data_IF_386320134895
#
_entry.id   IF_386320134895
#
_cell.length_a   1.000
_cell.length_b   1.000
_cell.length_c   1.000
_cell.angle_alpha   90.00
_cell.angle_beta   90.00
_cell.angle_gamma   90.00
#
_symmetry.space_group_name_H-M   'P 1'
#
loop_
_entity.id
_entity.type
_entity.pdbx_description
1 polymer ?
#
# COMPACT_ATOMS: atom_id res chain seq x y z
N UNK A 1 18.12 25.95 -50.49
CA UNK A 1 17.84 26.47 -49.38
C UNK A 1 17.28 27.76 -49.88
N UNK A 2 16.50 28.09 -50.94
CA UNK A 2 16.65 29.24 -51.40
C UNK A 2 15.29 29.51 -52.31
N UNK A 3 14.37 28.79 -52.43
CA UNK A 3 13.34 28.81 -53.37
C UNK A 3 11.62 28.30 -52.63
N UNK A 4 11.70 28.87 -51.11
CA UNK A 4 10.13 28.26 -50.72
C UNK A 4 9.83 29.76 -49.46
N UNK A 5 10.80 31.19 -49.96
CA UNK A 5 10.40 32.04 -49.00
C UNK A 5 9.92 33.25 -50.25
N UNK A 6 9.28 32.81 -51.22
CA UNK A 6 8.37 33.83 -52.63
C UNK A 6 7.31 33.70 -52.61
N UNK A 7 6.57 33.27 -51.69
CA UNK A 7 5.04 33.52 -51.97
C UNK A 7 4.71 35.12 -51.14
N UNK A 8 4.39 36.21 -52.32
CA UNK A 8 4.42 37.53 -52.18
C UNK A 8 3.34 37.56 -50.76
N UNK A 9 3.91 38.08 -49.28
CA UNK A 9 3.27 38.27 -48.16
C UNK A 9 3.03 40.17 -49.01
N UNK A 10 2.16 40.66 -50.09
CA UNK A 10 1.87 41.16 -50.59
C UNK A 10 0.62 41.11 -51.15
N UNK A 11 -0.20 41.00 -49.44
CA UNK A 11 -1.70 41.81 -50.29
C UNK A 11 -2.43 41.33 -48.53
N UNK A 12 -1.96 41.08 -47.58
CA UNK A 12 -2.34 41.63 -46.10
C UNK A 12 -2.34 42.75 -45.63
N UNK A 13 -4.07 43.58 -45.87
CA UNK A 13 -4.32 44.65 -45.78
C UNK A 13 -4.84 44.78 -44.32
N UNK A 14 -4.10 45.13 -43.76
CA UNK A 14 -3.79 45.69 -42.25
C UNK A 14 -4.99 46.14 -41.87
N UNK A 15 -4.93 47.24 -42.59
CA UNK A 15 -5.99 48.14 -42.51
C UNK A 15 -7.94 47.51 -42.21
N UNK A 16 -7.55 46.83 -43.99
CA UNK A 16 -9.33 45.84 -43.69
C UNK A 16 -9.39 44.79 -42.61
N UNK A 17 -8.07 43.88 -42.46
CA UNK A 17 -8.32 43.13 -41.21
C UNK A 17 -8.26 43.82 -40.38
N UNK A 18 -7.85 44.93 -39.50
CA UNK A 18 -8.09 45.57 -38.45
C UNK A 18 -9.75 46.72 -38.02
N UNK A 19 -10.09 46.84 -39.57
CA UNK A 19 -11.40 47.50 -39.42
C UNK A 19 -12.27 46.36 -38.93
N UNK A 20 -12.33 45.29 -39.76
CA UNK A 20 -12.84 43.93 -39.61
C UNK A 20 -13.26 43.41 -37.87
N UNK A 21 -11.98 42.73 -37.61
CA UNK A 21 -11.57 42.87 -35.89
C UNK A 21 -12.10 43.63 -35.60
N UNK A 22 -12.14 44.91 -35.64
CA UNK A 22 -13.07 46.28 -34.72
C UNK A 22 -14.43 46.56 -34.83
N UNK A 23 -15.09 45.59 -36.29
CA UNK A 23 -16.54 45.59 -36.77
C UNK A 23 -17.24 44.64 -35.35
N UNK A 24 -15.90 43.06 -35.34
CA UNK A 24 -16.58 42.03 -34.84
C UNK A 24 -16.27 42.04 -33.67
N UNK A 25 -16.05 43.43 -32.87
CA UNK A 25 -15.30 43.74 -31.26
C UNK A 25 -16.68 44.51 -30.35
N UNK A 26 -17.59 44.26 -30.97
CA UNK A 26 -18.40 44.67 -30.41
C UNK A 26 -19.78 43.53 -29.96
N UNK A 27 -19.76 42.25 -30.43
CA UNK A 27 -20.20 41.52 -30.70
C UNK A 27 -20.28 40.80 -29.47
N UNK A 28 -21.61 40.47 -28.78
CA UNK A 28 -21.66 39.85 -27.24
C UNK A 28 -20.72 38.34 -27.24
N UNK A 29 -19.87 38.31 -26.40
CA UNK A 29 -18.83 37.08 -26.64
C UNK A 29 -19.69 35.78 -26.20
N UNK A 30 -20.46 35.21 -27.17
CA UNK A 30 -21.41 33.95 -27.45
C UNK A 30 -20.06 32.57 -27.24
N UNK A 31 -20.63 32.28 -25.52
CA UNK A 31 -19.38 31.18 -25.02
C UNK A 31 -20.23 29.54 -25.76
N UNK A 32 -21.30 29.69 -26.00
CA UNK A 32 -21.86 28.45 -26.73
C UNK A 32 -21.14 28.11 -28.37
N UNK A 33 -20.92 29.35 -28.98
CA UNK A 33 -20.04 29.23 -30.24
C UNK A 33 -18.61 28.65 -29.69
N UNK A 34 -18.21 29.67 -28.97
CA UNK A 34 -16.35 29.51 -28.49
C UNK A 34 -16.08 27.77 -28.22
N UNK A 35 -17.18 27.22 -27.69
CA UNK A 35 -16.84 26.10 -26.76
C UNK A 35 -16.61 25.10 -28.33
N UNK A 36 -17.64 25.49 -28.88
CA UNK A 36 -17.85 24.15 -30.31
C UNK A 36 -16.75 24.66 -31.27
N UNK A 37 -16.17 25.76 -31.80
CA UNK A 37 -14.87 25.90 -32.33
C UNK A 37 -13.69 24.89 -31.54
N UNK A 38 -13.49 25.03 -30.44
CA UNK A 38 -12.69 24.49 -29.44
C UNK A 38 -13.27 23.02 -29.40
N UNK A 39 -13.81 22.99 -29.32
CA UNK A 39 -14.02 21.27 -29.34
C UNK A 39 -13.74 20.57 -30.57
N UNK A 40 -13.87 21.52 -32.12
CA UNK A 40 -13.84 20.98 -33.26
C UNK A 40 -11.84 21.32 -33.62
N UNK A 41 -11.29 21.62 -32.60
CA UNK A 41 -9.98 21.93 -32.89
C UNK A 41 -9.32 20.56 -32.95
N UNK A 42 -8.04 20.56 -33.76
CA UNK A 42 -7.69 18.97 -33.65
C UNK A 42 -7.03 18.58 -32.11
N UNK A 43 -6.29 19.20 -31.41
CA UNK A 43 -5.57 19.81 -30.65
C UNK A 43 -6.65 19.35 -29.17
N UNK A 44 -7.97 19.68 -29.30
CA UNK A 44 -8.19 19.55 -28.00
C UNK A 44 -9.72 18.44 -28.20
N UNK A 45 -10.24 18.40 -29.52
CA UNK A 45 -11.10 17.31 -29.86
C UNK A 45 -10.77 15.96 -29.25
N UNK A 46 -11.91 15.77 -28.53
CA UNK A 46 -11.95 14.13 -27.56
C UNK A 46 -12.57 13.17 -27.90
N UNK A 47 -13.42 13.48 -29.37
CA UNK A 47 -13.56 12.21 -30.89
C UNK A 47 -13.44 12.76 -31.55
N UNK A 48 -13.02 12.35 -32.94
CA UNK A 48 -13.17 12.26 -34.48
C UNK A 48 -14.69 12.48 -34.63
N UNK A 49 -14.71 13.65 -34.99
CA UNK A 49 -16.48 13.89 -35.99
C UNK A 49 -16.49 12.84 -37.23
N UNK A 50 -17.97 13.08 -37.75
CA UNK A 50 -18.18 12.26 -38.75
C UNK A 50 -17.37 12.77 -40.22
N UNK A 51 -17.70 11.47 -41.07
CA UNK A 51 -16.60 12.05 -42.12
C UNK A 51 -17.13 13.35 -42.57
N UNK A 52 -18.17 13.76 -42.87
CA UNK A 52 -18.63 14.98 -43.48
C UNK A 52 -18.62 16.26 -43.12
N UNK A 53 -18.17 16.19 -41.82
CA UNK A 53 -17.83 17.18 -41.06
C UNK A 53 -16.58 17.33 -40.14
N UNK A 54 -15.79 17.01 -41.20
CA UNK A 54 -13.97 17.11 -40.68
C UNK A 54 -13.87 19.11 -40.61
N UNK A 55 -13.39 19.85 -39.58
CA UNK A 55 -13.07 21.27 -39.85
C UNK A 55 -11.81 20.92 -41.12
N UNK A 56 -11.57 22.63 -41.60
CA UNK A 56 -10.40 22.25 -42.55
C UNK A 56 -9.21 22.29 -41.88
N UNK A 57 -8.98 22.38 -40.78
CA UNK A 57 -7.45 22.41 -39.98
C UNK A 57 -7.64 20.20 -39.92
N UNK A 58 -8.17 19.40 -39.10
CA UNK A 58 -8.23 18.37 -39.63
C UNK A 58 -8.03 17.72 -40.62
N UNK A 59 -8.63 18.80 -41.85
CA UNK A 59 -8.84 17.96 -43.07
C UNK A 59 -6.99 18.27 -43.69
N UNK A 60 -6.83 19.35 -43.34
CA UNK A 60 -5.35 19.92 -43.62
C UNK A 60 -3.89 18.38 -42.94
N UNK A 61 -4.43 18.57 -41.77
CA UNK A 61 -3.51 17.51 -41.04
C UNK A 61 -3.66 15.92 -41.39
N UNK A 62 -4.68 15.62 -42.17
CA UNK A 62 -5.11 14.43 -42.21
C UNK A 62 -3.96 14.36 -43.74
N UNK A 63 -4.40 15.45 -45.08
CA UNK A 63 -3.49 15.48 -46.09
C UNK A 63 -1.77 15.46 -45.72
N UNK A 64 -1.49 16.11 -44.70
CA UNK A 64 0.13 16.49 -44.31
C UNK A 64 0.49 14.67 -43.69
N UNK A 65 -0.63 13.38 -43.34
CA UNK A 65 0.10 12.75 -42.95
C UNK A 65 -0.32 11.34 -43.62
N UNK A 66 -1.41 11.38 -44.77
CA UNK A 66 -1.97 10.68 -45.27
C UNK A 66 -1.50 11.22 -47.04
N UNK A 67 -0.58 12.17 -47.42
CA UNK A 67 -0.23 12.53 -48.59
C UNK A 67 -0.06 11.19 -49.36
N UNK A 68 -0.81 11.61 -50.22
CA UNK A 68 -0.93 9.83 -51.72
C UNK A 68 0.18 10.04 -52.50
N UNK A 69 1.23 10.46 -52.29
CA UNK A 69 2.65 10.55 -52.43
C UNK A 69 3.80 9.83 -51.45
N UNK A 70 2.99 9.30 -50.40
CA UNK A 70 4.03 8.12 -49.66
C UNK A 70 4.20 7.04 -50.10
N UNK A 71 5.06 6.63 -51.10
CA UNK A 71 5.30 4.82 -51.11
C UNK A 71 5.25 4.15 -50.17
N UNK A 72 4.81 2.68 -50.55
CA UNK A 72 4.71 1.52 -49.46
C UNK A 72 5.98 1.40 -48.48
N UNK A 73 7.21 1.88 -49.25
CA UNK A 73 8.75 1.64 -48.53
C UNK A 73 8.95 2.65 -47.52
N UNK A 74 8.53 4.24 -47.68
CA UNK A 74 8.41 4.98 -47.34
C UNK A 74 7.68 5.21 -45.70
N UNK A 75 6.45 4.59 -45.41
CA UNK A 75 5.53 4.18 -45.14
C UNK A 75 6.24 3.07 -43.92
N UNK A 76 6.78 1.76 -45.08
CA UNK A 76 7.20 0.52 -44.07
C UNK A 76 8.79 1.21 -43.32
N UNK A 77 9.48 2.05 -43.51
CA UNK A 77 10.18 2.35 -43.08
C UNK A 77 10.46 3.56 -41.84
N UNK A 78 9.21 4.40 -41.68
CA UNK A 78 8.33 4.95 -40.38
C UNK A 78 7.83 3.69 -39.63
N UNK A 79 7.38 3.09 -40.02
CA UNK A 79 6.77 2.08 -38.88
C UNK A 79 7.86 1.21 -38.38
N UNK A 80 8.97 1.11 -39.16
CA UNK A 80 10.76 0.36 -38.54
C UNK A 80 11.25 1.59 -37.57
N UNK A 81 11.01 3.25 -37.70
CA UNK A 81 11.27 3.65 -36.57
C UNK A 81 10.72 3.94 -35.94
N UNK A 82 9.39 4.06 -35.61
CA UNK A 82 8.59 4.12 -34.51
C UNK A 82 8.43 2.81 -33.62
N UNK A 83 8.84 1.33 -34.58
CA UNK A 83 9.01 0.08 -33.61
C UNK A 83 10.74 0.10 -32.79
N UNK A 84 11.48 0.69 -33.56
CA UNK A 84 13.05 0.60 -32.81
C UNK A 84 13.17 1.59 -31.89
N UNK A 85 11.82 3.07 -31.80
CA UNK A 85 11.89 3.94 -30.37
C UNK A 85 10.86 3.08 -29.45
N UNK A 86 9.83 2.73 -29.77
CA UNK A 86 8.99 1.46 -28.75
C UNK A 86 10.17 0.28 -28.49
N UNK A 87 11.32 -0.22 -28.73
CA UNK A 87 12.19 -1.60 -28.33
C UNK A 87 12.76 -0.97 -27.42
N UNK A 88 13.69 0.46 -27.85
CA UNK A 88 14.62 0.83 -26.86
C UNK A 88 13.64 1.81 -25.73
N UNK A 89 12.50 1.80 -25.75
CA UNK A 89 11.80 2.18 -24.27
C UNK A 89 11.14 0.63 -23.92
N UNK A 90 11.83 -0.39 -23.95
CA UNK A 90 11.58 -1.58 -23.72
C UNK A 90 9.37 -1.93 -23.75
N UNK A 91 8.99 -1.56 -24.78
CA UNK A 91 7.78 -1.73 -25.09
C UNK A 91 7.60 -2.23 -25.92
N UNK A 92 7.75 -3.48 -25.62
CA UNK A 92 8.16 -4.82 -26.74
C UNK A 92 6.53 -4.97 -27.19
N UNK A 93 6.01 -4.50 -26.83
CA UNK A 93 4.12 -5.01 -27.44
C UNK A 93 3.79 -3.81 -28.66
N UNK A 94 4.10 -2.67 -28.25
CA UNK A 94 3.77 -1.36 -28.97
C UNK A 94 5.35 -1.77 -30.21
N UNK A 95 6.31 -2.08 -29.92
CA UNK A 95 7.45 -2.33 -30.99
C UNK A 95 6.81 -3.57 -31.89
N UNK A 96 6.36 -4.69 -31.33
CA UNK A 96 5.43 -5.78 -32.10
C UNK A 96 4.27 -5.39 -33.22
N UNK A 97 3.58 -4.19 -33.10
CA UNK A 97 2.37 -3.66 -33.48
C UNK A 97 3.23 -2.93 -34.64
N UNK A 98 4.14 -1.84 -34.31
CA UNK A 98 4.36 -1.07 -35.19
C UNK A 98 5.07 -1.78 -36.42
N UNK A 99 6.30 -3.07 -35.73
CA UNK A 99 6.57 -3.68 -37.05
C UNK A 99 5.41 -4.70 -37.64
N UNK A 100 4.92 -5.31 -37.33
CA UNK A 100 3.56 -5.72 -37.76
C UNK A 100 2.56 -5.02 -38.91
N UNK A 101 2.56 -3.70 -38.82
CA UNK A 101 1.59 -3.08 -39.72
C UNK A 101 3.05 -2.65 -40.85
N UNK A 102 3.71 -2.45 -40.40
CA UNK A 102 4.64 -2.17 -41.37
C UNK A 102 5.18 -3.38 -42.52
N UNK A 103 5.11 -4.15 -41.68
CA UNK A 103 5.32 -6.21 -42.52
C UNK A 103 3.83 -6.05 -43.44
N UNK A 104 2.50 -5.41 -43.14
CA UNK A 104 1.42 -5.89 -43.35
C UNK A 104 1.64 -4.93 -45.42
N UNK A 105 2.24 -3.65 -44.76
CA UNK A 105 2.28 -2.55 -46.40
C UNK A 105 2.85 -3.16 -47.61
N UNK A 106 4.01 -4.96 -47.15
CA UNK A 106 4.16 -5.47 -48.45
C UNK A 106 5.13 -4.69 -49.52
N UNK A 107 6.06 -4.06 -48.83
CA UNK A 107 7.02 -3.21 -49.81
C UNK A 107 8.06 -4.14 -50.74
N UNK A 108 8.38 -3.42 -51.83
CA UNK A 108 9.24 -4.59 -52.36
C UNK A 108 10.39 -4.48 -52.14
N UNK A 109 10.86 -4.60 -51.36
CA UNK A 109 12.26 -4.12 -50.40
C UNK A 109 12.72 -5.15 -49.60
N UNK A 110 12.95 -6.02 -50.49
CA UNK A 110 13.60 -7.71 -49.86
C UNK A 110 14.36 -6.66 -48.28
N UNK A 111 14.90 -6.24 -48.41
CA UNK A 111 16.19 -5.90 -47.30
C UNK A 111 15.44 -5.15 -46.27
N UNK A 112 14.50 -4.28 -46.79
CA UNK A 112 13.38 -3.37 -45.27
C UNK A 112 12.68 -4.53 -44.99
N UNK A 113 12.21 -5.46 -45.13
CA UNK A 113 10.86 -6.61 -44.79
C UNK A 113 12.07 -6.99 -44.42
N UNK A 114 13.17 -7.70 -44.39
CA UNK A 114 14.01 -8.14 -43.62
C UNK A 114 14.09 -7.99 -42.38
N UNK A 115 14.43 -6.73 -42.21
CA UNK A 115 15.04 -5.91 -41.16
C UNK A 115 13.69 -6.36 -39.80
N UNK A 116 12.90 -5.84 -41.21
CA UNK A 116 11.20 -5.54 -39.99
C UNK A 116 10.77 -7.03 -39.43
N UNK A 117 11.05 -8.09 -40.50
CA UNK A 117 11.30 -9.83 -39.92
C UNK A 117 12.02 -10.03 -38.32
N UNK A 118 13.10 -9.10 -38.71
CA UNK A 118 13.87 -8.97 -37.52
C UNK A 118 14.01 -8.69 -36.13
N UNK A 119 13.67 -7.69 -36.63
CA UNK A 119 13.24 -7.06 -35.55
C UNK A 119 11.89 -7.33 -34.59
N UNK A 120 11.00 -7.58 -35.48
CA UNK A 120 9.94 -8.31 -34.73
C UNK A 120 10.21 -9.84 -34.11
N UNK A 121 11.40 -10.17 -34.52
CA UNK A 121 11.12 -11.37 -33.77
C UNK A 121 12.20 -11.16 -32.39
N UNK A 122 12.63 -10.27 -32.50
CA UNK A 122 13.63 -9.93 -31.17
C UNK A 122 12.72 -9.06 -30.19
N UNK A 123 11.77 -8.49 -30.91
CA UNK A 123 10.46 -7.96 -29.68
C UNK A 123 9.80 -8.60 -28.91
N UNK A 124 9.51 -9.97 -29.51
CA UNK A 124 8.68 -11.45 -29.44
C UNK A 124 9.70 -12.07 -28.48
N UNK A 125 10.64 -12.45 -29.02
CA UNK A 125 11.92 -12.82 -27.84
C UNK A 125 11.96 -11.97 -26.30
N UNK A 126 12.26 -10.63 -26.25
CA UNK A 126 12.50 -10.15 -25.43
C UNK A 126 10.91 -9.96 -24.48
N UNK A 127 9.93 -9.77 -24.99
CA UNK A 127 8.81 -9.65 -24.60
C UNK A 127 8.22 -11.05 -23.69
N UNK A 128 9.12 -11.88 -24.13
CA UNK A 128 8.96 -13.52 -23.37
C UNK A 128 9.85 -13.16 -22.11
N UNK A 129 10.81 -12.81 -22.24
CA UNK A 129 11.99 -12.99 -21.05
C UNK A 129 11.27 -11.95 -20.01
N UNK A 130 10.60 -10.96 -20.48
CA UNK A 130 9.53 -9.64 -19.41
C UNK A 130 8.55 -10.67 -18.74
N UNK A 131 8.18 -11.58 -19.78
CA UNK A 131 6.61 -12.69 -18.68
C UNK A 131 7.31 -12.99 -18.00
N UNK A 132 8.52 -13.97 -18.31
CA UNK A 132 8.80 -14.75 -16.95
C UNK A 132 9.55 -13.96 -15.71
N UNK A 133 9.95 -12.68 -15.71
CA UNK A 133 10.50 -11.36 -14.89
C UNK A 133 8.81 -11.42 -14.08
N UNK A 134 8.20 -10.63 -14.90
CA UNK A 134 6.70 -10.36 -14.54
C UNK A 134 5.89 -11.96 -13.81
N UNK A 135 6.47 -13.17 -14.31
CA UNK A 135 5.82 -13.87 -13.59
C UNK A 135 6.97 -14.75 -12.35
N UNK A 136 7.70 -14.40 -12.03
CA UNK A 136 8.46 -14.43 -10.94
C UNK A 136 9.84 -15.36 -11.08
N UNK A 137 9.86 -16.07 -12.14
CA UNK A 137 10.37 -16.63 -13.21
C UNK A 137 12.12 -16.39 -13.82
N UNK A 138 12.84 -15.97 -13.12
CA UNK A 138 14.01 -15.14 -13.39
C UNK A 138 15.08 -16.34 -13.86
N UNK A 139 15.17 -17.43 -13.29
CA UNK A 139 15.99 -18.80 -13.60
C UNK A 139 15.63 -19.18 -15.20
N UNK A 140 14.39 -19.08 -15.01
CA UNK A 140 13.95 -19.77 -16.13
C UNK A 140 14.09 -19.17 -17.65
N UNK A 141 14.09 -17.24 -17.23
CA UNK A 141 14.36 -16.46 -18.16
C UNK A 141 15.77 -16.49 -18.51
N UNK A 142 16.69 -16.49 -18.07
CA UNK A 142 18.25 -16.98 -18.20
C UNK A 142 18.03 -18.05 -18.93
N UNK A 143 17.52 -18.99 -18.46
CA UNK A 143 17.13 -20.65 -19.38
C UNK A 143 17.47 -20.46 -20.90
N UNK A 144 16.34 -19.53 -21.29
CA UNK A 144 16.06 -19.30 -22.42
C UNK A 144 16.54 -18.12 -23.53
N UNK A 145 17.74 -17.56 -22.45
CA UNK A 145 18.50 -16.45 -22.84
C UNK A 145 19.30 -17.55 -23.75
N UNK A 146 20.09 -18.09 -22.72
CA UNK A 146 21.35 -19.41 -23.45
C UNK A 146 21.15 -20.40 -23.75
N UNK A 147 19.63 -20.86 -24.45
CA UNK A 147 19.23 -22.02 -25.08
C UNK A 147 19.26 -20.89 -26.51
N UNK A 148 18.80 -20.15 -26.72
CA UNK A 148 18.13 -19.50 -28.09
C UNK A 148 20.02 -18.28 -28.32
N UNK A 149 20.93 -18.20 -27.66
CA UNK A 149 21.67 -18.04 -27.98
C UNK A 149 22.39 -18.30 -29.24
N UNK A 150 22.50 -19.65 -29.54
CA UNK A 150 23.01 -19.99 -30.53
C UNK A 150 22.68 -19.73 -31.95
N UNK A 151 21.10 -19.27 -32.20
CA UNK A 151 20.48 -19.14 -32.90
C UNK A 151 20.67 -17.78 -33.46
N UNK A 152 20.81 -16.75 -33.20
CA UNK A 152 20.56 -15.46 -32.91
C UNK A 152 21.31 -14.26 -33.15
N UNK A 153 22.87 -15.05 -33.23
CA UNK A 153 24.07 -14.72 -33.01
C UNK A 153 24.63 -13.07 -33.87
N UNK A 154 23.95 -12.71 -34.60
CA UNK A 154 23.84 -11.39 -35.18
C UNK A 154 22.72 -10.74 -34.77
N UNK A 155 21.82 -10.83 -34.05
CA UNK A 155 20.60 -9.33 -34.11
C UNK A 155 20.88 -8.84 -32.35
N UNK A 156 21.80 -8.89 -31.43
CA UNK A 156 21.51 -8.74 -30.39
C UNK A 156 23.03 -8.33 -29.12
N UNK A 157 23.51 -7.37 -29.48
CA UNK A 157 24.64 -6.69 -28.49
C UNK A 157 24.30 -6.23 -27.47
N UNK A 158 22.85 -6.54 -27.18
CA UNK A 158 22.57 -5.89 -25.76
C UNK A 158 21.88 -7.24 -24.56
N UNK A 159 22.27 -8.37 -24.99
CA UNK A 159 22.21 -9.50 -24.60
C UNK A 159 23.01 -9.68 -22.83
N UNK A 160 23.53 -9.25 -23.00
CA UNK A 160 24.88 -9.54 -21.50
C UNK A 160 24.40 -8.71 -20.77
N UNK A 161 23.65 -7.03 -21.18
CA UNK A 161 23.01 -6.05 -20.31
C UNK A 161 21.90 -6.61 -19.29
N UNK A 162 21.49 -7.31 -19.93
CA UNK A 162 20.08 -8.19 -19.83
C UNK A 162 20.28 -9.67 -19.05
N UNK A 163 21.11 -10.12 -19.31
CA UNK A 163 21.48 -11.33 -18.17
C UNK A 163 21.79 -10.59 -17.08
N UNK A 164 23.15 -9.49 -16.85
CA UNK A 164 23.65 -9.03 -15.37
C UNK A 164 22.23 -8.41 -15.07
N UNK A 165 21.14 -7.86 -15.56
CA UNK A 165 19.90 -7.14 -14.61
C UNK A 165 19.08 -8.51 -13.81
N UNK A 166 19.09 -9.43 -15.01
CA UNK A 166 17.97 -11.04 -14.31
C UNK A 166 18.81 -11.51 -13.33
N UNK A 167 20.19 -11.14 -13.43
CA UNK A 167 20.81 -11.65 -12.43
C UNK A 167 20.89 -11.08 -11.12
N UNK A 168 20.89 -9.58 -10.96
CA UNK A 168 20.60 -8.79 -10.23
C UNK A 168 19.14 -9.10 -9.38
N UNK A 169 18.23 -8.92 -10.65
CA UNK A 169 16.82 -9.78 -9.87
C UNK A 169 16.98 -11.07 -9.77
N UNK A 170 17.20 -11.70 -9.73
CA UNK A 170 17.28 -13.19 -8.85
C UNK A 170 17.97 -12.55 -7.32
N UNK A 171 18.92 -12.67 -7.59
CA UNK A 171 19.58 -12.18 -6.05
C UNK A 171 18.73 -11.16 -5.15
N UNK A 172 18.28 -10.15 -5.52
CA UNK A 172 17.20 -9.48 -4.62
C UNK A 172 15.95 -10.67 -4.43
N UNK A 173 15.50 -11.22 -5.32
CA UNK A 173 14.31 -12.38 -5.00
C UNK A 173 14.71 -13.24 -3.87
N UNK A 174 16.09 -13.92 -4.43
CA UNK A 174 16.66 -14.56 -2.96
C UNK A 174 16.97 -14.09 -1.94
N UNK A 175 17.20 -12.62 -1.49
CA UNK A 175 17.42 -12.57 -0.81
C UNK A 175 16.00 -11.75 0.04
N UNK A 176 15.02 -11.63 -0.89
CA UNK A 176 13.99 -11.32 -0.15
C UNK A 176 12.84 -12.73 0.67
N UNK A 177 13.23 -13.71 -0.19
CA UNK A 177 12.68 -15.15 -0.13
C UNK A 177 13.58 -15.56 2.15
N UNK A 178 14.37 -15.43 1.79
CA UNK A 178 15.54 -15.58 2.93
C UNK A 178 15.70 -14.77 4.12
N UNK A 179 14.85 -13.50 3.95
CA UNK A 179 14.26 -12.14 4.67
C UNK A 179 12.71 -12.85 5.40
N UNK A 180 12.06 -13.00 4.15
CA UNK A 180 10.70 -13.52 4.91
C UNK A 180 10.88 -15.03 5.75
N UNK A 181 11.51 -15.92 5.00
CA UNK A 181 11.55 -17.17 6.08
C UNK A 181 12.45 -16.70 7.54
N UNK A 182 13.46 -16.26 7.79
CA UNK A 182 13.81 -15.98 8.36
C UNK A 182 12.57 -14.77 9.49
N UNK A 183 12.04 -14.06 9.09
CA UNK A 183 10.62 -13.28 9.52
C UNK A 183 9.83 -14.47 10.24
N UNK A 184 9.48 -15.37 9.30
CA UNK A 184 8.06 -16.20 9.75
C UNK A 184 9.02 -17.41 10.80
N UNK A 185 10.35 -18.01 10.69
CA UNK A 185 10.84 -18.43 11.56
C UNK A 185 11.09 -18.10 13.04
N UNK A 186 11.29 -16.95 12.99
CA UNK A 186 10.99 -15.73 14.68
C UNK A 186 9.62 -15.78 14.93
N UNK A 187 8.84 -15.36 14.09
CA UNK A 187 7.65 -15.07 14.77
C UNK A 187 6.68 -16.50 15.26
N UNK A 188 7.32 -17.44 14.45
CA UNK A 188 6.89 -19.15 15.02
C UNK A 188 7.68 -19.21 15.97
N UNK A 189 9.04 -19.04 16.25
CA UNK A 189 9.68 -18.96 17.67
C UNK A 189 9.36 -18.14 18.68
N UNK A 190 8.45 -16.88 18.43
CA UNK A 190 8.41 -16.29 19.80
C UNK A 190 7.07 -16.68 19.75
N UNK A 191 6.17 -17.03 18.98
CA UNK A 191 4.65 -18.06 19.33
C UNK A 191 4.88 -19.24 20.27
N UNK A 192 6.19 -20.10 19.57
CA UNK A 192 5.86 -21.20 21.02
C UNK A 192 6.26 -20.61 22.00
N UNK A 193 7.20 -19.65 22.62
CA UNK A 193 7.81 -19.37 23.39
C UNK A 193 6.99 -18.86 24.31
N UNK A 194 5.98 -17.65 23.48
CA UNK A 194 4.67 -17.13 24.13
C UNK A 194 3.74 -18.29 25.02
N UNK A 195 3.20 -19.27 24.12
CA UNK A 195 2.51 -20.64 24.34
C UNK A 195 3.15 -21.64 25.66
N UNK A 196 4.57 -21.62 25.86
CA UNK A 196 5.21 -22.02 26.80
C UNK A 196 4.88 -21.12 28.10
N UNK A 197 5.41 -20.23 27.78
CA UNK A 197 5.19 -19.03 28.77
C UNK A 197 3.96 -18.73 29.54
N UNK A 198 2.89 -18.76 28.60
CA UNK A 198 1.70 -18.59 29.17
C UNK A 198 1.01 -19.70 29.89
N UNK A 199 1.73 -21.46 29.35
CA UNK A 199 1.35 -22.29 30.49
C UNK A 199 2.07 -22.59 31.69
N UNK A 200 3.58 -22.32 31.47
CA UNK A 200 4.18 -22.41 33.09
C UNK A 200 4.11 -21.74 33.80
N UNK A 201 3.03 -19.99 33.46
CA UNK A 201 2.38 -19.65 34.27
C UNK A 201 1.00 -19.92 34.64
N UNK A 202 0.39 -21.29 33.91
CA UNK A 202 -0.90 -21.44 34.71
C UNK A 202 -1.82 -20.04 34.58
N UNK A 203 -1.90 -19.35 33.58
CA UNK A 203 -2.72 -18.23 33.65
C UNK A 203 -4.50 -18.83 32.93
N UNK A 204 -4.96 -18.84 33.92
CA UNK A 204 -6.52 -18.99 33.41
C UNK A 204 -6.84 -17.77 32.53
N UNK A 205 -7.44 -18.34 31.36
CA UNK A 205 -8.53 -17.65 30.66
C UNK A 205 -9.71 -17.68 30.56
N UNK A 206 -11.01 -16.85 30.70
CA UNK A 206 -12.59 -16.97 30.82
C UNK A 206 -12.88 -17.91 29.74
N UNK A 207 -12.15 -17.73 28.81
CA UNK A 207 -12.32 -18.12 27.15
C UNK A 207 -12.01 -19.64 26.79
N UNK A 208 -10.84 -20.01 27.16
CA UNK A 208 -10.67 -21.31 26.66
C UNK A 208 -9.93 -21.83 28.10
N UNK A 209 -10.08 -23.41 28.19
CA UNK A 209 -9.55 -24.61 29.24
C UNK A 209 -8.09 -24.35 28.84
N UNK A 210 -7.40 -24.59 29.99
CA UNK A 210 -5.42 -24.82 30.02
C UNK A 210 -5.74 -26.27 28.96
N UNK A 211 -6.39 -27.44 28.93
CA UNK A 211 -6.41 -28.31 27.71
C UNK A 211 -6.17 -27.55 26.16
N UNK A 212 -7.25 -26.34 26.00
CA UNK A 212 -6.80 -25.71 24.77
C UNK A 212 -6.10 -24.71 24.23
N UNK A 213 -5.36 -24.44 25.20
CA UNK A 213 -3.86 -23.58 25.24
C UNK A 213 -2.74 -23.86 24.20
N UNK A 214 -2.76 -25.75 23.87
CA UNK A 214 -2.16 -25.83 22.85
C UNK A 214 -2.88 -25.37 21.23
N UNK A 215 -4.05 -25.67 21.33
CA UNK A 215 -4.97 -25.11 20.16
C UNK A 215 -5.14 -23.61 19.56
N UNK A 216 -4.73 -22.57 20.46
CA UNK A 216 -4.83 -21.44 20.53
C UNK A 216 -4.31 -20.43 19.70
N UNK A 217 -5.51 -20.02 18.85
CA UNK A 217 -5.22 -19.14 17.38
C UNK A 217 -4.97 -17.97 17.99
N UNK A 218 -4.26 -16.73 17.31
CA UNK A 218 -4.16 -15.42 17.59
C UNK A 218 -4.88 -14.94 17.54
N UNK A 219 -6.03 -14.99 16.84
CA UNK A 219 -7.39 -14.43 16.64
C UNK A 219 -8.42 -14.93 18.08
N UNK A 220 -7.69 -16.02 18.71
CA UNK A 220 -8.20 -15.74 20.43
C UNK A 220 -7.96 -15.25 21.19
N UNK A 221 -6.47 -14.67 21.54
CA UNK A 221 -5.90 -13.66 22.04
C UNK A 221 -5.77 -12.38 21.70
N UNK A 222 -6.72 -11.83 20.80
CA UNK A 222 -6.78 -10.78 20.14
C UNK A 222 -7.81 -9.66 20.54
N UNK A 223 -7.58 -8.26 20.79
CA UNK A 223 -7.96 -7.30 21.72
C UNK A 223 -8.90 -6.78 20.79
N UNK A 224 -10.23 -7.13 20.49
CA UNK A 224 -11.30 -6.17 20.08
C UNK A 224 -11.49 -5.10 20.65
N UNK A 225 -11.14 -4.03 20.68
CA UNK A 225 -11.23 -2.86 21.03
C UNK A 225 -11.92 -1.71 20.15
N UNK A 226 -12.73 -1.23 20.11
CA UNK A 226 -13.13 -0.03 18.92
C UNK A 226 -12.25 1.26 19.24
N UNK A 227 -11.13 1.73 19.77
CA UNK A 227 -10.50 2.39 20.07
C UNK A 227 -9.44 2.24 19.10
N UNK A 228 -9.00 1.19 19.36
CA UNK A 228 -7.45 0.54 18.92
C UNK A 228 -7.32 0.03 17.75
N UNK A 229 -7.01 1.31 16.70
CA UNK A 229 -6.83 1.20 15.09
C UNK A 229 -6.09 -0.01 14.77
N UNK A 230 -5.11 -0.52 15.72
CA UNK A 230 -4.09 -1.53 15.54
C UNK A 230 -4.77 -3.07 16.56
N UNK A 231 -4.54 -4.08 15.84
CA UNK A 231 -4.21 -5.67 16.38
C UNK A 231 -3.78 -5.80 17.61
N UNK A 232 -3.99 -5.14 18.92
CA UNK A 232 -3.11 -5.59 19.79
C UNK A 232 -3.23 -6.99 20.69
N UNK A 233 -2.06 -7.91 20.92
CA UNK A 233 -2.62 -8.81 21.55
C UNK A 233 -1.24 -9.08 22.16
N UNK A 234 -1.29 -10.16 23.86
CA UNK A 234 -0.19 -10.36 24.13
C UNK A 234 0.86 -11.07 23.59
N UNK A 235 2.01 -10.47 23.77
CA UNK A 235 3.78 -11.13 22.88
C UNK A 235 4.22 -11.35 24.14
N UNK A 236 5.08 -11.96 23.89
CA UNK A 236 6.53 -12.58 24.69
C UNK A 236 8.11 -11.61 24.13
N UNK A 237 8.37 -10.89 24.51
CA UNK A 237 9.85 -10.13 24.52
C UNK A 237 10.87 -10.95 24.91
N UNK A 238 11.54 -11.26 23.96
CA UNK A 238 12.65 -12.06 23.99
C UNK A 238 13.62 -11.71 24.94
N UNK A 239 13.67 -9.75 24.92
CA UNK A 239 15.12 -9.61 25.31
C UNK A 239 14.82 -9.38 26.86
N UNK A 240 14.00 -8.64 27.63
CA UNK A 240 13.24 -8.47 28.81
C UNK A 240 12.78 -10.38 28.98
N UNK A 241 12.70 -11.76 28.45
CA UNK A 241 12.06 -12.44 28.81
C UNK A 241 10.89 -12.26 29.85
N UNK A 242 9.99 -11.72 29.18
CA UNK A 242 8.86 -10.96 30.19
C UNK A 242 7.94 -11.40 29.12
N UNK A 243 6.15 -11.60 29.32
CA UNK A 243 5.02 -11.29 28.49
C UNK A 243 4.78 -10.00 28.38
N UNK A 244 4.18 -9.17 27.61
CA UNK A 244 4.04 -7.97 27.56
C UNK A 244 2.13 -8.09 26.99
N UNK A 245 1.44 -7.86 28.41
CA UNK A 245 0.01 -7.10 28.10
C UNK A 245 -0.73 -6.06 27.40
N UNK A 246 -1.69 -6.35 26.53
CA UNK A 246 -2.21 -5.09 26.35
C UNK A 246 -3.07 -5.31 27.72
N UNK A 247 -3.26 -3.92 28.65
CA UNK A 247 -4.26 -4.00 29.56
C UNK A 247 -5.41 -2.68 29.70
N UNK A 248 -6.34 -2.66 30.24
CA UNK A 248 -7.46 -2.05 30.14
C UNK A 248 -7.79 -1.61 31.84
N UNK A 249 -7.49 -0.80 31.81
CA UNK A 249 -8.31 0.64 33.63
C UNK A 249 -9.43 1.14 33.05
N UNK A 250 -10.66 0.73 33.70
CA UNK A 250 -11.67 1.26 33.66
C UNK A 250 -11.85 1.93 35.17
N UNK A 251 -12.70 3.27 34.50
CA UNK A 251 -12.83 4.86 35.86
C UNK A 251 -14.35 4.47 35.52
N UNK A 252 -15.20 3.20 36.30
CA UNK A 252 -16.83 3.71 36.22
C UNK A 252 -17.39 4.97 36.96
N UNK A 253 -17.07 5.93 37.92
CA UNK A 253 -17.30 7.32 38.35
C UNK A 253 -17.52 8.18 37.22
N UNK A 254 -16.76 8.20 35.85
CA UNK A 254 -16.80 9.10 34.72
C UNK A 254 -16.74 8.12 33.49
N UNK A 255 -17.58 6.62 33.47
CA UNK A 255 -17.84 6.20 32.35
C UNK A 255 -16.70 5.75 31.58
N UNK A 256 -15.56 6.31 31.59
CA UNK A 256 -14.00 6.61 30.89
C UNK A 256 -13.00 4.81 30.96
N UNK A 257 -12.45 4.64 30.49
CA UNK A 257 -11.05 3.96 29.90
C UNK A 257 -10.20 4.05 29.64
N UNK A 258 -8.98 4.07 29.96
CA UNK A 258 -7.21 4.27 29.07
C UNK A 258 -7.12 2.76 29.24
N UNK A 259 -6.54 2.60 27.93
CA UNK A 259 -5.93 1.45 27.05
C UNK A 259 -4.57 1.21 27.02
N UNK A 260 -3.53 0.58 27.66
CA UNK A 260 -2.25 0.59 28.23
C UNK A 260 -2.29 -0.65 27.04
N UNK A 261 -1.30 -0.55 25.27
CA UNK A 261 -0.90 -1.32 25.08
C UNK A 261 0.01 -2.67 25.09
N UNK A 262 1.28 -1.68 25.70
CA UNK A 262 2.70 -2.68 26.38
C UNK A 262 2.81 -2.48 28.30
N UNK A 263 2.03 -3.39 28.70
CA UNK A 263 2.19 -3.86 29.98
C UNK A 263 3.45 -4.63 30.36
N UNK A 264 4.97 -4.58 30.56
CA UNK A 264 5.26 -6.03 31.10
C UNK A 264 4.82 -6.68 32.20
N UNK A 265 4.66 -7.44 32.48
CA UNK A 265 4.32 -8.39 33.28
C UNK A 265 5.05 -8.13 34.76
N UNK A 266 6.23 -7.86 34.65
CA UNK A 266 7.49 -7.51 35.34
C UNK A 266 7.41 -5.91 36.01
N UNK A 267 6.40 -4.61 35.74
CA UNK A 267 6.19 -3.71 35.76
C UNK A 267 4.94 -3.50 37.30
N UNK A 268 4.83 -2.87 37.50
CA UNK A 268 4.05 -2.23 38.60
C UNK A 268 3.06 -1.64 38.21
N UNK A 269 2.05 -1.73 38.66
CA UNK A 269 0.86 -0.78 38.54
C UNK A 269 0.84 0.82 38.94
N UNK A 270 1.69 0.58 39.90
CA UNK A 270 2.22 2.35 40.45
C UNK A 270 2.85 3.10 39.02
N UNK A 271 4.04 1.90 38.44
CA UNK A 271 4.79 2.48 37.28
C UNK A 271 4.15 3.39 36.21
N UNK A 272 2.72 2.08 36.22
CA UNK A 272 2.15 2.26 34.49
C UNK A 272 1.11 3.56 34.76
N UNK A 273 0.41 3.51 36.23
CA UNK A 273 -0.76 4.84 36.76
C UNK A 273 0.18 6.22 37.05
N UNK A 274 1.26 5.79 37.07
CA UNK A 274 2.25 7.02 37.13
C UNK A 274 2.21 7.75 35.69
N UNK A 275 2.44 7.37 34.90
CA UNK A 275 2.68 7.45 33.19
C UNK A 275 0.83 7.94 32.85
N UNK A 276 -0.05 7.37 33.35
CA UNK A 276 -1.33 7.62 32.72
C UNK A 276 -2.17 8.89 33.75
N UNK A 277 -1.43 8.51 35.25
CA UNK A 277 -2.08 9.79 35.74
C UNK A 277 -1.36 11.20 35.78
N UNK A 278 -0.18 10.90 34.88
CA UNK A 278 0.40 11.91 35.38
C UNK A 278 0.57 13.15 35.07
N UNK A 279 -0.08 13.50 33.92
CA UNK A 279 -1.05 14.72 33.54
C UNK A 279 -2.52 14.67 34.14
N UNK A 280 -3.43 15.38 34.16
CA UNK A 280 -4.33 15.64 35.15
C UNK A 280 -5.60 15.26 34.13
N UNK A 281 -6.49 14.23 33.90
CA UNK A 281 -7.46 13.89 32.71
C UNK A 281 -8.13 15.66 32.82
N UNK A 282 -8.50 16.05 31.82
CA UNK A 282 -9.84 16.61 31.70
C UNK A 282 -11.01 16.52 32.40
N UNK A 283 -11.77 14.94 32.43
CA UNK A 283 -12.26 14.54 33.32
C UNK A 283 -12.64 14.52 35.01
N UNK A 284 -11.14 14.14 35.29
CA UNK A 284 -10.72 14.76 36.21
C UNK A 284 -11.05 16.21 36.93
N UNK A 285 -12.09 16.78 37.05
CA UNK A 285 -12.39 18.72 37.55
C UNK A 285 -12.18 18.71 38.85
N UNK A 286 -12.24 18.13 39.85
CA UNK A 286 -11.90 17.65 41.33
C UNK A 286 -10.59 17.68 41.51
N UNK A 287 -9.83 16.64 40.87
CA UNK A 287 -8.31 16.68 41.01
C UNK A 287 -8.06 15.40 42.00
N UNK A 288 -9.21 14.70 41.74
CA UNK A 288 -9.41 13.52 42.99
C UNK A 288 -8.38 11.97 42.10
N UNK A 289 -8.22 11.82 41.72
CA UNK A 289 -7.56 10.99 40.84
C UNK A 289 -6.45 11.10 40.66
N UNK A 290 -5.30 10.53 41.94
CA UNK A 290 -4.33 11.15 42.08
C UNK A 290 -3.52 9.68 42.73
N UNK A 291 -2.15 9.29 42.33
CA UNK A 291 -1.05 8.20 42.72
C UNK A 291 -1.76 7.89 44.28
N UNK A 292 -1.95 8.61 45.04
CA UNK A 292 -2.01 8.70 46.37
C UNK A 292 -3.50 7.76 47.19
N UNK A 293 -4.13 8.50 46.32
CA UNK A 293 -6.17 8.60 46.74
C UNK A 293 -6.49 7.37 45.49
N UNK A 294 -6.07 7.09 44.27
CA UNK A 294 -6.76 6.12 43.83
C UNK A 294 -6.30 4.84 44.44
N UNK A 295 -7.12 3.44 44.37
CA UNK A 295 -7.12 2.54 44.35
C UNK A 295 -7.52 1.40 43.11
N UNK A 296 -6.97 0.19 42.63
CA UNK A 296 -6.99 -0.71 42.10
C UNK A 296 -8.12 -1.57 42.38
N UNK A 297 -8.52 -2.17 41.46
CA UNK A 297 -9.52 -3.27 41.91
C UNK A 297 -9.79 -4.38 40.62
N UNK A 298 -10.07 -5.52 40.74
CA UNK A 298 -10.60 -6.25 39.95
C UNK A 298 -12.00 -7.16 40.61
N UNK A 299 -12.73 -7.67 39.53
CA UNK A 299 -13.94 -8.81 39.92
C UNK A 299 -13.25 -9.99 40.08
N UNK A 300 -13.93 -10.58 41.03
CA UNK A 300 -13.41 -11.87 41.31
C UNK A 300 -14.37 -12.99 40.31
N UNK A 301 -13.73 -13.74 39.74
CA UNK A 301 -14.11 -14.60 38.63
C UNK A 301 -15.34 -15.73 39.46
N UNK A 302 -14.75 -16.10 40.67
CA UNK A 302 -15.27 -17.13 41.42
C UNK A 302 -17.10 -16.49 42.18
N UNK A 303 -16.81 -14.70 42.38
CA UNK A 303 -17.81 -14.34 42.89
C UNK A 303 -18.18 -13.16 42.52
N UNK A 304 -18.31 -12.42 41.04
CA UNK A 304 -18.90 -11.06 40.65
C UNK A 304 -19.04 -10.20 41.65
N UNK A 305 -19.89 -10.34 42.32
CA UNK A 305 -20.19 -9.27 43.78
C UNK A 305 -18.82 -9.06 44.27
N UNK A 306 -17.78 -9.72 43.89
CA UNK A 306 -16.49 -9.33 45.30
C UNK A 306 -15.32 -8.50 44.57
N UNK A 307 -15.58 -7.28 44.53
CA UNK A 307 -13.95 -6.98 44.71
C UNK A 307 -12.59 -7.33 45.26
N UNK A 308 -11.38 -7.29 44.82
CA UNK A 308 -10.40 -7.36 45.23
C UNK A 308 -9.15 -6.08 45.22
N UNK A 309 -8.87 -6.06 45.89
CA UNK A 309 -7.83 -5.08 46.03
C UNK A 309 -6.27 -5.09 45.86
N UNK A 310 -6.12 -4.66 44.55
CA UNK A 310 -4.97 -4.72 44.12
C UNK A 310 -3.82 -3.48 44.79
N UNK A 311 -2.60 -4.22 45.34
CA UNK A 311 -1.65 -2.97 45.77
C UNK A 311 -0.93 -2.47 44.76
N UNK A 312 -0.44 -0.77 44.98
CA UNK A 312 0.04 -0.56 43.65
C UNK A 312 1.30 -1.02 43.46
N UNK A 313 1.96 -1.36 44.10
CA UNK A 313 3.49 -2.25 44.27
C UNK A 313 3.73 -3.28 43.82
N UNK A 314 2.10 -4.35 43.21
CA UNK A 314 2.47 -5.50 43.11
C UNK A 314 2.80 -5.30 41.53
N UNK A 315 3.15 -6.46 40.81
CA UNK A 315 3.41 -6.65 39.34
C UNK A 315 2.19 -7.44 39.05
N UNK A 316 1.86 -7.34 37.57
CA UNK A 316 1.12 -7.81 37.12
C UNK A 316 1.11 -9.01 36.69
N UNK A 317 2.25 -10.11 36.79
CA UNK A 317 2.71 -11.06 36.70
C UNK A 317 2.05 -11.87 38.35
N UNK A 318 1.93 -11.15 39.21
CA UNK A 318 1.62 -11.98 40.92
C UNK A 318 0.14 -11.75 40.83
N UNK A 319 -0.62 -10.84 40.03
CA UNK A 319 -1.92 -11.02 40.31
C UNK A 319 -2.80 -11.81 38.94
N UNK A 320 -2.06 -11.66 37.80
CA UNK A 320 -2.24 -12.98 36.79
C UNK A 320 -2.31 -14.16 37.25
N UNK A 321 -1.32 -14.64 38.39
CA UNK A 321 -1.11 -16.18 39.04
C UNK A 321 -2.21 -16.31 39.74
N UNK A 322 -3.01 -15.36 40.52
CA UNK A 322 -4.07 -15.55 41.37
C UNK A 322 -5.28 -16.44 40.63
N UNK A 323 -5.54 -17.28 41.52
CA UNK A 323 -6.89 -18.54 41.63
C UNK A 323 -8.35 -17.45 41.10
N UNK A 324 -8.47 -16.46 41.74
CA UNK A 324 -9.73 -15.84 41.28
C UNK A 324 -9.68 -14.71 39.96
N UNK A 325 -8.37 -14.58 39.56
CA UNK A 325 -8.32 -13.58 38.14
C UNK A 325 -7.99 -14.73 37.50
N UNK A 326 -9.12 -14.40 36.41
CA UNK A 326 -9.34 -15.11 34.82
C UNK A 326 -8.96 -13.70 33.54
N UNK A 327 -8.00 -13.90 32.55
CA UNK A 327 -8.11 -12.40 31.47
C UNK A 327 -9.39 -13.22 30.44
N UNK A 328 -9.53 -11.82 30.27
CA UNK A 328 -10.59 -12.29 28.93
C UNK A 328 -10.06 -11.89 27.84
N UNK A 329 -10.12 -12.76 26.43
CA UNK A 329 -9.60 -12.73 25.13
C UNK A 329 -8.35 -12.22 25.33
N UNK A 330 -7.23 -12.28 26.01
CA UNK A 330 -5.74 -11.44 26.49
C UNK A 330 -5.96 -9.96 26.45
N UNK A 331 -6.98 -9.63 27.56
CA UNK A 331 -6.90 -8.08 27.77
C UNK A 331 -7.07 -8.57 29.46
N UNK A 332 -6.36 -8.33 30.16
CA UNK A 332 -6.91 -8.00 31.19
C UNK A 332 -7.28 -6.39 31.86
N UNK A 333 -8.57 -6.32 32.77
CA UNK A 333 -8.97 -5.13 33.08
C UNK A 333 -9.27 -5.12 34.29
N UNK A 334 -9.14 -4.13 34.96
CA UNK A 334 -8.53 -3.40 36.65
C UNK A 334 -9.28 -2.09 36.58
N UNK A 335 -9.91 -1.90 37.87
CA UNK A 335 -10.82 -0.80 38.12
C UNK A 335 -10.49 -0.14 38.87
N UNK A 336 -10.18 1.31 38.40
CA UNK A 336 -9.76 2.11 38.99
C UNK A 336 -10.71 3.26 39.96
N UNK A 337 -10.81 3.51 41.33
CA UNK A 337 -11.53 4.40 42.18
C UNK A 337 -10.86 5.49 42.94
N UNK A 338 -11.52 6.92 42.83
CA UNK A 338 -10.47 7.22 44.19
C UNK A 338 -11.03 7.17 45.23
N UNK A 339 -10.32 6.93 46.06
CA UNK A 339 -10.60 6.71 47.50
C UNK A 339 -11.35 7.85 48.20
N UNK A 340 -11.89 8.90 47.93
CA UNK A 340 -12.24 10.30 48.66
C UNK A 340 -13.27 10.51 47.68
N UNK A 341 -13.65 9.87 46.55
CA UNK A 341 -14.51 10.41 45.86
C UNK A 341 -16.00 9.64 46.38
N UNK A 342 -17.46 10.72 46.52
CA UNK A 342 -18.46 10.09 46.83
C UNK A 342 -19.25 8.70 46.53
N UNK A 343 -18.52 8.80 44.80
CA UNK A 343 -19.23 7.06 44.32
C UNK A 343 -18.34 6.23 45.03
N UNK A 344 -16.87 6.19 45.65
CA UNK A 344 -16.30 5.29 46.10
C UNK A 344 -17.43 4.72 47.37
N UNK A 345 -18.01 5.58 47.77
CA UNK A 345 -18.93 4.73 49.10
C UNK A 345 -19.95 4.84 48.50
N UNK A 346 -20.81 4.47 47.81
CA UNK A 346 -21.66 4.37 47.00
C UNK A 346 -21.77 2.58 46.24
N UNK A 347 -20.40 2.60 45.67
CA UNK A 347 -19.83 1.56 44.69
C UNK A 347 -19.77 0.49 45.40
N UNK A 348 -19.12 0.85 46.56
CA UNK A 348 -18.82 -0.32 47.61
C UNK A 348 -19.62 -0.73 48.87
N UNK A 349 -20.85 0.21 48.75
CA UNK A 349 -21.95 -0.69 49.12
C UNK A 349 -22.81 -1.98 48.58
N UNK A 350 -22.24 -1.99 47.30
CA UNK A 350 -23.09 -2.50 45.87
C UNK A 350 -22.04 -3.97 46.17
N UNK A 351 -20.97 -3.95 46.39
CA UNK A 351 -19.85 -5.25 46.18
C UNK A 351 -19.07 -5.10 47.62
N UNK A 352 -18.62 -6.43 47.46
CA UNK A 352 -17.56 -7.31 49.02
C UNK A 352 -16.27 -6.60 48.90
N UNK A 353 -15.68 -6.00 49.49
CA UNK A 353 -14.12 -6.01 48.91
C UNK A 353 -13.58 -7.09 49.72
N UNK A 354 -12.29 -7.50 49.10
CA UNK A 354 -11.37 -8.13 49.61
C UNK A 354 -10.11 -7.82 49.53
N UNK A 355 -8.81 -8.35 50.50
CA UNK A 355 -7.47 -8.15 50.04
C UNK A 355 -7.28 -9.07 49.11
N UNK A 356 -6.20 -9.03 48.18
CA UNK A 356 -5.01 -9.76 47.39
C UNK A 356 -4.77 -10.76 48.07
#
# INVERSE_FOLDING_TARGET
MDALLSGDMEDWDFEATKAEWNKNRGAPFDFDQWCKEIDSHPAFMSSLPSEDGYSEAIEALQAMKYDEEDTSEERAAEFKRDGNVHFKSKDYNKAITAYTEGIKLSCNDAKLMAELYNNRSAANFFLGIDCLIKLNCPKEAVKWIVESSSDLHNCLTDLNSTIEDISKKIKENERQKRQEHIKRTKAEASRKNLIECLKERHIRFSNFDENQLENLTFDDLKVDIPQCSNQTSVFYDEVAKSLVWPVLFLYPEFNTTDFVEKFDEKDTFHDHLSIVLGERPDWDVLGLYTLNNVAIYYESYEHPDTLIIVPLGITLKDVLLKNNYRVVRGLPSFIVISKRSEFNKTYMTRFSVQNL
#
